data_IF_966708648760
#
_entry.id   IF_966708648760
#
_cell.length_a   1.000
_cell.length_b   1.000
_cell.length_c   1.000
_cell.angle_alpha   90.00
_cell.angle_beta   90.00
_cell.angle_gamma   90.00
#
_symmetry.space_group_name_H-M   'P 1'
#
loop_
_entity.id
_entity.type
_entity.pdbx_description
1 polymer ?
#
# COMPACT_ATOMS: atom_id res chain seq x y z
N UNK A 1 41.34 8.22 -35.17
CA UNK A 1 40.45 7.28 -35.81
C UNK A 1 39.49 5.91 -34.99
N UNK A 2 38.20 5.96 -35.18
CA UNK A 2 36.91 6.83 -35.47
C UNK A 2 35.46 6.49 -34.89
N UNK A 3 35.40 7.31 -34.64
CA UNK A 3 33.50 7.25 -34.05
C UNK A 3 32.62 6.60 -34.81
N UNK A 4 32.25 6.16 -34.10
CA UNK A 4 30.62 6.23 -34.58
C UNK A 4 29.33 6.10 -33.76
N UNK A 5 28.89 6.82 -32.86
CA UNK A 5 27.68 7.46 -32.72
C UNK A 5 26.85 7.00 -33.98
N UNK A 6 25.96 6.27 -33.08
CA UNK A 6 24.67 5.61 -34.16
C UNK A 6 23.11 6.74 -33.61
N UNK A 7 22.70 7.37 -34.32
CA UNK A 7 22.14 8.41 -34.67
C UNK A 7 20.71 7.39 -35.42
N UNK A 8 19.61 6.93 -34.20
CA UNK A 8 18.48 6.42 -35.33
C UNK A 8 17.62 7.55 -35.11
N UNK A 9 17.01 7.79 -36.85
CA UNK A 9 16.58 9.05 -36.75
C UNK A 9 15.26 7.92 -37.39
N UNK A 10 13.91 8.61 -36.63
CA UNK A 10 12.73 8.02 -36.63
C UNK A 10 11.93 8.99 -37.74
N UNK A 11 11.68 8.96 -38.53
CA UNK A 11 10.87 9.50 -39.80
C UNK A 11 9.34 9.24 -39.41
N UNK A 12 8.69 10.26 -38.45
CA UNK A 12 7.25 10.02 -38.19
C UNK A 12 6.60 10.71 -39.39
N UNK A 13 5.61 10.28 -40.32
CA UNK A 13 4.39 10.13 -41.03
C UNK A 13 3.52 10.92 -40.17
N UNK A 14 3.38 12.85 -40.87
CA UNK A 14 2.25 12.92 -39.48
C UNK A 14 1.14 12.97 -40.59
N UNK A 15 -0.02 11.50 -40.50
CA UNK A 15 -1.29 12.03 -40.95
C UNK A 15 -1.86 12.49 -39.57
N UNK A 16 -2.92 13.72 -40.14
CA UNK A 16 -3.58 14.76 -39.32
C UNK A 16 -4.90 13.95 -39.44
N UNK A 17 -5.10 13.18 -38.38
CA UNK A 17 -6.70 13.21 -38.13
C UNK A 17 -6.95 14.34 -36.85
N UNK A 18 -8.09 15.09 -37.32
CA UNK A 18 -8.88 16.04 -36.62
C UNK A 18 -10.04 15.17 -35.51
N UNK A 19 -9.08 14.91 -34.47
CA UNK A 19 -10.12 14.27 -33.23
C UNK A 19 -10.68 15.18 -32.80
N UNK A 20 -11.60 15.33 -31.78
CA UNK A 20 -12.10 16.12 -30.95
C UNK A 20 -10.99 16.58 -29.79
N UNK A 21 -10.62 18.14 -29.32
CA UNK A 21 -9.57 18.49 -28.87
C UNK A 21 -9.56 17.60 -27.33
N UNK A 22 -8.57 16.64 -27.24
CA UNK A 22 -8.04 16.18 -26.18
C UNK A 22 -7.94 17.30 -25.00
N UNK A 23 -8.94 17.32 -23.99
CA UNK A 23 -8.24 18.02 -23.02
C UNK A 23 -7.41 17.62 -22.15
N UNK A 24 -6.02 17.66 -22.48
CA UNK A 24 -4.60 17.08 -21.87
C UNK A 24 -5.03 17.88 -20.54
N UNK A 25 -5.64 17.13 -19.43
CA UNK A 25 -5.79 17.81 -18.16
C UNK A 25 -4.45 17.66 -17.48
N UNK A 26 -3.29 18.70 -17.30
CA UNK A 26 -2.03 18.69 -16.97
C UNK A 26 -1.93 17.99 -15.47
N UNK A 27 -1.22 17.07 -15.49
CA UNK A 27 -0.97 16.86 -14.18
C UNK A 27 0.25 17.76 -13.87
N UNK A 28 -0.68 18.73 -12.73
CA UNK A 28 0.48 19.06 -12.07
C UNK A 28 1.73 18.60 -10.41
N UNK A 29 2.98 18.37 -11.46
CA UNK A 29 3.90 18.03 -10.87
C UNK A 29 4.07 18.35 -8.94
N UNK A 30 4.51 17.99 -7.80
CA UNK A 30 4.25 18.34 -6.80
C UNK A 30 4.87 19.81 -6.70
N UNK A 31 4.43 20.98 -5.68
CA UNK A 31 4.60 22.22 -5.51
C UNK A 31 6.06 22.42 -5.39
N UNK A 32 6.17 21.45 -4.70
CA UNK A 32 7.41 21.28 -3.93
C UNK A 32 8.12 19.91 -3.57
N UNK A 33 9.69 19.63 -3.98
CA UNK A 33 10.19 18.71 -3.93
C UNK A 33 10.30 17.95 -2.34
N UNK A 34 10.10 16.51 -2.51
CA UNK A 34 9.66 15.98 -1.63
C UNK A 34 10.86 15.98 -0.06
N UNK A 35 10.69 16.52 0.74
CA UNK A 35 11.45 16.76 2.29
C UNK A 35 12.68 15.37 2.52
N UNK A 36 13.34 15.59 3.13
CA UNK A 36 14.24 14.06 3.75
C UNK A 36 13.23 13.73 4.55
N UNK A 37 13.87 12.66 5.62
CA UNK A 37 13.39 11.88 6.65
C UNK A 37 13.76 13.00 7.99
N UNK A 38 13.05 13.35 8.82
CA UNK A 38 13.55 13.82 9.88
C UNK A 38 13.75 12.71 10.88
N UNK A 39 14.74 12.96 11.09
CA UNK A 39 15.11 11.77 12.15
C UNK A 39 14.65 12.08 13.63
N UNK A 40 13.87 12.81 14.22
CA UNK A 40 13.10 13.45 15.53
C UNK A 40 12.05 13.26 14.91
N UNK A 41 11.22 12.74 14.04
CA UNK A 41 9.94 12.76 13.72
C UNK A 41 9.39 11.65 15.21
N UNK A 42 8.10 11.42 15.15
CA UNK A 42 7.99 10.38 16.18
C UNK A 42 7.34 9.26 15.46
N UNK A 43 7.94 8.76 14.80
CA UNK A 43 7.55 7.31 13.80
C UNK A 43 7.03 6.58 13.95
N UNK A 44 7.22 6.67 15.74
CA UNK A 44 7.13 4.78 16.23
C UNK A 44 5.52 4.92 17.22
N UNK A 45 5.51 6.44 17.02
CA UNK A 45 3.75 6.79 17.55
C UNK A 45 3.16 6.40 16.60
N UNK A 46 3.39 7.26 15.26
CA UNK A 46 2.69 6.81 14.31
C UNK A 46 2.77 5.35 13.70
N UNK A 47 3.79 4.50 13.88
CA UNK A 47 3.41 3.24 13.63
C UNK A 47 2.87 2.61 14.39
N UNK A 48 2.39 2.61 15.80
CA UNK A 48 2.03 1.73 16.54
C UNK A 48 0.11 2.19 16.57
N UNK A 49 0.00 3.36 16.36
CA UNK A 49 -1.19 3.97 15.87
C UNK A 49 -1.92 3.41 14.56
N UNK A 50 -0.90 3.88 13.60
CA UNK A 50 -1.37 2.95 12.36
C UNK A 50 -1.49 1.49 12.56
N UNK A 51 -0.64 0.74 13.26
CA UNK A 51 -0.97 -0.57 13.37
C UNK A 51 -2.11 -0.87 13.89
N UNK A 52 -2.18 -0.24 14.87
CA UNK A 52 -3.88 -0.78 15.75
C UNK A 52 -4.84 -0.54 14.93
N UNK A 53 -5.16 0.82 14.29
CA UNK A 53 -5.95 1.21 13.44
C UNK A 53 -6.26 -0.01 12.00
N UNK A 54 -5.29 -0.19 11.68
CA UNK A 54 -5.36 -1.14 10.18
C UNK A 54 -5.48 -2.62 10.80
N UNK A 55 -5.11 -3.21 12.06
CA UNK A 55 -5.57 -4.16 12.75
C UNK A 55 -7.29 -4.23 12.83
N UNK A 56 -7.57 -3.27 13.72
CA UNK A 56 -9.11 -3.00 13.95
C UNK A 56 -10.10 -2.75 12.57
N UNK A 57 -9.49 -1.87 11.90
CA UNK A 57 -10.05 -2.49 10.58
C UNK A 57 -9.84 -3.88 9.37
N UNK A 58 -8.86 -4.55 9.84
CA UNK A 58 -8.75 -5.88 9.02
C UNK A 58 -10.20 -6.92 9.33
N UNK A 59 -10.14 -6.76 11.12
CA UNK A 59 -10.80 -7.52 11.34
C UNK A 59 -12.36 -7.58 10.99
N UNK A 60 -12.60 -5.89 10.78
CA UNK A 60 -14.08 -5.81 10.15
C UNK A 60 -14.06 -6.23 8.55
N UNK A 61 -13.09 -7.13 7.69
CA UNK A 61 -13.11 -7.74 6.89
C UNK A 61 -13.75 -9.00 6.58
N UNK A 62 -14.51 -9.22 5.45
CA UNK A 62 -14.94 -10.58 5.73
C UNK A 62 -14.67 -11.19 4.15
N UNK A 63 -14.36 -12.56 3.99
CA UNK A 63 -13.81 -13.86 3.48
C UNK A 63 -12.46 -13.70 3.25
N UNK A 64 -11.64 -13.69 1.81
CA UNK A 64 -10.35 -13.28 2.18
C UNK A 64 -9.86 -11.91 1.57
N UNK A 65 -9.51 -11.51 3.02
CA UNK A 65 -9.24 -10.04 2.75
C UNK A 65 -7.60 -9.74 2.96
N UNK A 66 -7.31 -8.65 2.02
CA UNK A 66 -6.21 -8.16 2.37
C UNK A 66 -6.27 -6.84 2.47
N UNK A 67 -5.53 -6.50 3.38
CA UNK A 67 -5.34 -4.45 3.74
C UNK A 67 -3.68 -4.40 3.87
N UNK A 68 -3.81 -2.61 3.58
CA UNK A 68 -2.35 -2.32 4.01
C UNK A 68 -2.42 -1.21 4.81
N UNK A 69 -2.17 -1.40 6.25
CA UNK A 69 -2.14 -0.35 7.70
C UNK A 69 -1.49 0.91 6.96
N UNK A 70 -0.43 0.73 6.50
CA UNK A 70 0.09 1.98 6.23
C UNK A 70 -0.31 2.68 4.56
N UNK A 71 -0.80 2.17 4.10
CA UNK A 71 -1.23 2.80 3.09
C UNK A 71 -3.06 3.40 3.47
N UNK A 72 -3.71 3.03 4.55
CA UNK A 72 -4.41 3.92 5.30
C UNK A 72 -4.02 5.08 5.92
N UNK A 73 -2.98 4.39 6.84
CA UNK A 73 -2.36 5.76 7.96
C UNK A 73 -2.29 6.80 7.01
N UNK A 74 -1.07 6.32 5.66
CA UNK A 74 -0.74 7.65 5.09
C UNK A 74 -2.03 8.73 4.46
N UNK A 75 -3.10 7.79 3.86
CA UNK A 75 -4.01 8.17 3.03
C UNK A 75 -4.96 9.32 4.37
N UNK A 76 -5.23 8.62 5.16
CA UNK A 76 -5.73 9.55 6.63
C UNK A 76 -4.65 10.74 7.52
N UNK A 77 -3.44 10.20 7.37
CA UNK A 77 -2.32 11.42 8.22
C UNK A 77 -2.42 12.39 7.03
N UNK A 78 -2.57 12.37 5.65
CA UNK A 78 -2.48 13.39 4.77
C UNK A 78 -4.46 14.23 4.96
N UNK A 79 -4.89 13.57 4.77
CA UNK A 79 -6.32 13.90 4.82
C UNK A 79 -6.45 14.76 6.24
N UNK A 80 -6.00 14.73 7.42
CA UNK A 80 -5.46 15.12 8.50
C UNK A 80 -5.10 16.78 8.64
N UNK A 81 -4.55 17.04 7.18
CA UNK A 81 -4.10 18.33 6.90
C UNK A 81 -4.80 19.03 6.50
N UNK A 82 -5.73 19.08 5.92
CA UNK A 82 -6.73 19.35 5.48
C UNK A 82 -8.11 19.55 6.32
N UNK A 83 -8.35 18.74 7.94
CA UNK A 83 -9.06 17.96 8.52
C UNK A 83 -9.37 19.57 9.32
N UNK A 84 -10.62 20.05 9.82
CA UNK A 84 -11.04 20.83 10.79
C UNK A 84 -10.72 20.52 12.39
N UNK A 85 -10.67 20.98 13.42
CA UNK A 85 -10.16 20.71 14.76
C UNK A 85 -10.45 19.41 14.96
N UNK A 86 -12.57 19.66 14.90
CA UNK A 86 -13.05 18.01 15.09
C UNK A 86 -12.76 17.03 14.79
N UNK A 87 -12.92 16.87 12.96
CA UNK A 87 -12.78 16.37 12.12
C UNK A 87 -11.07 15.53 12.64
N UNK A 88 -9.94 16.56 12.76
CA UNK A 88 -8.85 15.94 12.93
C UNK A 88 -9.25 15.39 14.32
N UNK A 89 -9.57 16.06 15.13
CA UNK A 89 -9.08 14.58 16.86
C UNK A 89 -10.04 13.38 16.20
N UNK A 90 -10.82 12.77 15.67
CA UNK A 90 -11.47 12.06 15.58
C UNK A 90 -10.57 11.43 14.82
N UNK A 91 -10.15 11.62 13.54
CA UNK A 91 -8.97 11.06 13.20
C UNK A 91 -7.13 10.40 13.88
N UNK A 92 -7.42 11.74 14.94
CA UNK A 92 -5.87 11.44 15.50
C UNK A 92 -6.23 10.35 16.74
N UNK A 93 -7.57 10.22 17.08
CA UNK A 93 -8.20 9.38 17.99
C UNK A 93 -8.23 7.56 17.37
N UNK A 94 -8.65 8.17 16.03
CA UNK A 94 -8.43 6.75 15.35
C UNK A 94 -7.59 6.25 14.89
N UNK A 95 -6.47 6.56 14.44
CA UNK A 95 -5.55 6.28 13.81
C UNK A 95 -4.09 6.88 15.29
N UNK A 96 -4.20 7.26 16.46
CA UNK A 96 -3.48 7.02 17.12
C UNK A 96 -2.17 8.28 16.66
N UNK A 97 -2.49 8.93 15.81
CA UNK A 97 -1.53 10.19 15.54
C UNK A 97 -0.80 11.13 16.25
N UNK A 98 0.65 10.95 15.94
CA UNK A 98 1.26 12.13 16.65
C UNK A 98 0.69 13.68 16.92
N UNK A 99 0.49 14.01 18.53
CA UNK A 99 -0.03 15.66 18.60
C UNK A 99 1.13 16.46 17.76
N UNK A 100 2.34 16.40 17.42
CA UNK A 100 3.46 17.27 16.92
C UNK A 100 3.87 16.03 15.95
N UNK A 101 4.11 17.17 15.12
CA UNK A 101 5.02 16.10 13.40
C UNK A 101 4.49 15.21 13.10
N UNK A 102 3.13 15.14 12.97
CA UNK A 102 2.67 14.19 12.34
C UNK A 102 2.89 13.67 10.37
N UNK A 103 2.96 14.66 10.14
CA UNK A 103 3.49 14.89 8.53
C UNK A 103 4.65 14.40 8.56
N UNK A 104 5.64 14.87 9.07
CA UNK A 104 7.11 14.58 9.13
C UNK A 104 7.17 13.12 9.65
N UNK A 105 6.53 12.55 10.49
CA UNK A 105 6.49 11.20 10.97
C UNK A 105 5.89 10.14 9.90
N UNK A 106 4.40 10.24 9.02
CA UNK A 106 4.33 9.94 8.04
C UNK A 106 5.35 9.74 6.78
N UNK A 107 6.25 10.38 6.84
CA UNK A 107 7.39 11.36 5.32
C UNK A 107 8.57 10.18 5.81
N UNK A 108 8.74 9.94 7.07
CA UNK A 108 9.47 9.30 7.06
C UNK A 108 9.46 7.74 7.90
N UNK A 109 8.54 7.18 7.77
CA UNK A 109 8.16 5.86 7.52
C UNK A 109 7.89 5.49 5.96
N UNK A 110 7.11 6.41 5.54
CA UNK A 110 6.99 6.31 3.83
C UNK A 110 8.13 6.17 3.03
N UNK A 111 9.49 6.81 2.99
CA UNK A 111 10.57 6.89 2.81
C UNK A 111 11.61 5.98 3.09
N UNK A 112 11.22 5.49 4.79
CA UNK A 112 11.90 4.08 5.24
C UNK A 112 11.81 3.00 4.50
N UNK A 113 10.09 2.71 3.69
CA UNK A 113 9.66 1.81 3.05
C UNK A 113 10.28 1.87 1.48
N UNK A 114 10.29 3.26 1.00
CA UNK A 114 11.39 3.10 -0.02
C UNK A 114 12.26 2.42 -0.03
N UNK A 115 13.00 2.71 0.99
CA UNK A 115 14.27 1.78 1.35
C UNK A 115 14.38 0.29 1.24
N UNK A 116 13.28 -0.14 1.59
CA UNK A 116 12.94 -1.53 1.77
C UNK A 116 12.60 -1.95 0.46
N UNK A 117 12.67 -1.39 -0.73
CA UNK A 117 12.57 -1.61 -2.41
C UNK A 117 13.84 -2.29 -2.96
N UNK A 118 14.83 -2.80 -2.32
CA UNK A 118 16.37 -3.75 -3.02
C UNK A 118 16.11 -4.48 -3.70
N UNK A 119 16.53 -4.51 -5.20
CA UNK A 119 16.22 -6.07 -6.15
C UNK A 119 17.12 -6.77 -5.89
N UNK A 120 15.79 -7.94 -5.67
CA UNK A 120 14.80 -7.86 -6.93
C UNK A 120 13.29 -7.21 -6.17
N UNK A 121 13.68 -7.05 -5.15
CA UNK A 121 12.30 -6.88 -4.25
C UNK A 121 11.94 -5.82 -4.66
N UNK A 122 10.83 -5.66 -5.09
CA UNK A 122 9.87 -3.75 -5.62
C UNK A 122 9.24 -3.53 -4.26
N UNK A 123 8.96 -2.76 -3.56
CA UNK A 123 8.15 -1.89 -3.14
C UNK A 123 7.99 -0.49 -3.47
N UNK A 124 6.69 -0.52 -3.51
CA UNK A 124 5.76 1.07 -4.04
C UNK A 124 4.56 1.52 -3.22
N UNK A 125 4.84 2.75 -2.96
CA UNK A 125 4.10 3.43 -2.53
C UNK A 125 3.85 4.61 -3.34
N UNK A 126 2.76 5.18 -3.73
CA UNK A 126 1.96 5.81 -4.51
C UNK A 126 0.65 6.82 -4.20
N UNK A 127 1.06 8.09 -4.18
CA UNK A 127 -0.41 8.94 -3.41
C UNK A 127 -0.37 10.02 -4.50
N UNK A 128 -1.51 10.42 -4.74
CA UNK A 128 -2.45 11.14 -5.80
C UNK A 128 -3.38 11.94 -5.28
N UNK A 129 -3.55 13.16 -5.53
CA UNK A 129 -4.68 13.85 -5.18
C UNK A 129 -5.38 13.86 -6.27
N UNK A 130 -7.15 13.69 -6.38
CA UNK A 130 -7.92 14.30 -7.72
C UNK A 130 -8.70 15.44 -7.47
N UNK A 131 -8.33 17.14 -7.00
CA UNK A 131 -9.01 17.53 -6.87
C UNK A 131 -10.18 17.77 -8.24
N UNK A 132 -11.79 18.50 -7.83
CA UNK A 132 -12.37 18.79 -9.42
C UNK A 132 -12.04 20.00 -9.77
N UNK A 133 -11.98 20.23 -10.91
CA UNK A 133 -11.27 21.04 -11.37
C UNK A 133 -12.12 22.50 -11.68
N UNK A 134 -12.93 22.41 -10.65
CA UNK A 134 -13.82 23.90 -10.28
C UNK A 134 -13.16 24.22 -8.67
N UNK A 135 -12.82 22.72 -8.00
CA UNK A 135 -12.16 23.37 -6.77
C UNK A 135 -10.58 23.24 -6.95
N UNK A 136 -10.03 24.70 -5.59
CA UNK A 136 -9.08 24.74 -5.50
C UNK A 136 -8.89 24.78 -3.89
N UNK A 137 -7.34 23.41 -3.45
CA UNK A 137 -7.12 23.48 -2.17
C UNK A 137 -6.58 24.29 -1.96
N UNK A 138 -6.41 24.25 -0.59
CA UNK A 138 -5.54 25.29 0.32
C UNK A 138 -4.05 25.28 -0.51
N UNK A 139 -3.26 25.97 -0.53
CA UNK A 139 -1.78 26.29 -0.93
C UNK A 139 -0.60 25.69 0.04
N UNK A 140 -1.25 25.29 1.50
CA UNK A 140 -0.94 24.56 2.57
C UNK A 140 -0.98 23.29 2.59
N UNK A 141 -1.91 22.81 2.38
CA UNK A 141 -2.76 21.40 2.52
C UNK A 141 -1.50 20.99 0.73
N UNK A 142 -1.26 21.79 -0.09
CA UNK A 142 -0.87 21.47 -1.18
C UNK A 142 0.66 20.92 -1.32
N UNK A 143 0.97 22.14 0.12
CA UNK A 143 2.83 21.70 0.17
C UNK A 143 2.70 20.60 1.10
N UNK A 144 1.38 20.78 2.15
CA UNK A 144 1.85 19.05 3.41
C UNK A 144 1.99 18.05 1.67
N UNK A 145 1.27 17.88 1.35
CA UNK A 145 0.54 16.94 0.41
C UNK A 145 2.24 16.43 -0.19
N UNK A 146 2.46 17.52 -1.41
CA UNK A 146 3.59 17.45 -2.18
C UNK A 146 5.10 17.24 -1.11
N UNK A 147 5.38 17.92 -0.01
CA UNK A 147 6.80 17.79 0.85
C UNK A 147 6.78 16.65 1.79
N UNK A 148 5.59 16.34 2.33
CA UNK A 148 5.80 15.23 2.68
C UNK A 148 5.24 14.00 2.74
N UNK A 149 3.77 13.73 1.54
CA UNK A 149 3.65 12.50 0.55
C UNK A 149 3.97 12.08 -0.52
N UNK A 150 5.15 12.69 -1.19
CA UNK A 150 5.21 12.85 -2.60
C UNK A 150 4.36 12.61 -3.38
N UNK A 151 3.13 13.47 -3.13
CA UNK A 151 1.61 13.28 -3.85
C UNK A 151 1.32 14.26 -4.53
N UNK A 152 1.47 13.80 -6.15
CA UNK A 152 1.09 14.55 -7.20
C UNK A 152 -0.67 15.03 -7.54
N UNK A 153 -0.65 16.63 -7.94
CA UNK A 153 -2.15 17.09 -7.98
C UNK A 153 -2.56 16.48 -9.37
N UNK A 154 -3.70 16.07 -9.63
CA UNK A 154 -3.92 16.22 -10.89
C UNK A 154 -5.26 16.65 -10.99
N UNK A 155 -6.13 17.17 -11.17
CA UNK A 155 -7.61 18.13 -11.53
C UNK A 155 -8.16 17.80 -12.26
N UNK A 156 -8.99 17.25 -12.37
CA UNK A 156 -10.42 16.72 -13.00
C UNK A 156 -11.39 17.12 -13.25
N UNK A 157 -12.42 16.95 -13.98
CA UNK A 157 -13.87 17.09 -14.28
C UNK A 157 -14.43 15.75 -13.22
N UNK A 158 -14.99 16.15 -11.71
CA UNK A 158 -15.49 15.12 -11.20
C UNK A 158 -17.30 15.13 -11.33
N UNK A 159 -17.18 15.70 -11.95
CA UNK A 159 -19.15 16.20 -12.31
C UNK A 159 -19.04 14.96 -13.51
N UNK A 160 -18.23 14.78 -14.62
CA UNK A 160 -18.03 13.74 -15.45
C UNK A 160 -17.58 12.49 -14.69
N UNK A 161 -18.33 11.76 -13.87
CA UNK A 161 -17.84 10.70 -13.24
C UNK A 161 -17.35 9.60 -13.89
N UNK A 162 -17.67 9.03 -15.08
CA UNK A 162 -17.32 8.29 -15.71
C UNK A 162 -15.98 7.92 -16.10
N UNK A 163 -15.88 9.54 -17.03
CA UNK A 163 -14.01 9.69 -17.11
C UNK A 163 -13.65 10.32 -16.28
N UNK A 164 -13.68 10.52 -15.25
CA UNK A 164 -13.08 10.78 -14.05
C UNK A 164 -12.49 9.25 -13.50
N UNK A 165 -13.75 8.17 -12.44
CA UNK A 165 -13.77 7.22 -12.53
C UNK A 165 -12.31 6.07 -13.85
N UNK A 166 -12.43 6.45 -15.04
CA UNK A 166 -11.21 5.89 -15.91
C UNK A 166 -10.12 6.47 -15.51
N UNK A 167 -10.03 7.75 -15.65
CA UNK A 167 -8.63 8.29 -15.33
C UNK A 167 -8.18 8.00 -13.76
N UNK A 168 -8.81 8.16 -12.61
CA UNK A 168 -8.54 7.56 -11.41
C UNK A 168 -8.10 6.19 -11.16
N UNK A 169 -9.10 5.23 -12.20
CA UNK A 169 -8.66 3.78 -12.02
C UNK A 169 -7.31 3.18 -12.83
N UNK A 170 -7.40 4.04 -14.42
CA UNK A 170 -5.84 4.24 -15.12
C UNK A 170 -4.54 4.28 -14.14
N UNK A 171 -4.46 4.86 -12.99
CA UNK A 171 -3.79 5.56 -12.68
C UNK A 171 -3.54 4.67 -11.42
N UNK A 172 -4.19 4.06 -10.69
CA UNK A 172 -4.46 2.94 -9.82
C UNK A 172 -3.86 1.70 -10.63
N UNK A 173 -3.95 1.31 -11.74
CA UNK A 173 -3.72 0.22 -12.16
C UNK A 173 -2.17 0.26 -12.31
N UNK A 174 -1.94 1.80 -13.72
CA UNK A 174 -0.32 1.87 -13.45
C UNK A 174 0.54 1.30 -12.51
N UNK A 175 0.14 2.51 -11.41
CA UNK A 175 1.34 2.81 -10.40
C UNK A 175 1.18 0.95 -9.69
N UNK A 176 -0.06 0.12 -9.98
CA UNK A 176 0.01 -0.92 -9.15
C UNK A 176 0.39 -2.06 -10.55
N UNK A 177 0.96 -2.01 -11.62
CA UNK A 177 0.93 -2.59 -12.82
C UNK A 177 -0.05 -3.56 -13.19
N UNK A 178 -0.89 -3.45 -13.06
CA UNK A 178 -2.54 -4.03 -13.54
C UNK A 178 -3.00 -5.28 -12.13
N UNK A 179 -2.60 -4.85 -11.11
CA UNK A 179 -2.99 -5.70 -10.41
C UNK A 179 -4.07 -4.71 -9.26
N UNK A 180 -4.10 -3.51 -9.54
CA UNK A 180 -5.70 -3.02 -8.87
C UNK A 180 -6.33 -2.23 -9.94
N UNK A 181 -6.64 -2.94 -11.09
CA UNK A 181 -7.53 -1.90 -12.30
C UNK A 181 -8.43 -1.00 -12.10
N UNK A 182 -8.93 -1.64 -10.65
CA UNK A 182 -10.46 -0.30 -10.45
C UNK A 182 -10.43 -0.13 -8.69
N UNK A 183 -10.21 0.96 -8.56
CA UNK A 183 -10.82 1.35 -6.73
C UNK A 183 -11.65 2.39 -6.48
N UNK A 184 -12.27 2.32 -8.02
CA UNK A 184 -13.51 3.79 -7.86
C UNK A 184 -14.35 3.77 -8.42
N UNK A 185 -15.70 3.61 -8.48
CA UNK A 185 -16.99 3.74 -9.43
C UNK A 185 -17.13 5.54 -10.10
N UNK A 186 -17.82 5.60 -10.69
CA UNK A 186 -18.55 6.60 -11.12
C UNK A 186 -19.30 7.54 -10.19
N UNK A 187 -20.11 6.33 -9.55
CA UNK A 187 -21.18 7.24 -8.45
C UNK A 187 -20.40 7.59 -7.13
N UNK A 188 -19.04 7.22 -6.72
CA UNK A 188 -18.02 7.05 -6.02
C UNK A 188 -17.53 8.26 -5.78
N UNK A 189 -16.93 8.75 -7.29
CA UNK A 189 -16.29 10.05 -7.89
C UNK A 189 -17.26 11.23 -8.13
N UNK A 190 -18.44 11.12 -8.59
CA UNK A 190 -19.29 12.02 -9.09
C UNK A 190 -19.63 13.38 -7.72
N UNK A 191 -19.33 14.06 -8.55
CA UNK A 191 -19.29 15.06 -7.38
C UNK A 191 -18.94 15.80 -6.26
N UNK A 192 -17.81 14.69 -6.29
CA UNK A 192 -16.82 15.18 -5.18
C UNK A 192 -15.87 16.56 -5.06
N UNK A 193 -15.60 17.08 -4.35
CA UNK A 193 -14.92 17.80 -4.69
C UNK A 193 -13.42 17.66 -4.81
N UNK A 194 -12.84 15.96 -3.87
CA UNK A 194 -11.31 15.95 -3.78
C UNK A 194 -11.49 14.70 -3.59
N UNK A 195 -10.55 13.99 -4.73
CA UNK A 195 -10.44 12.28 -4.34
C UNK A 195 -9.20 12.18 -3.98
N UNK A 196 -8.11 11.73 -2.58
CA UNK A 196 -7.43 11.25 -2.52
C UNK A 196 -6.98 9.78 -2.84
N UNK A 197 -6.54 9.39 -3.42
CA UNK A 197 -5.99 7.97 -4.00
C UNK A 197 -4.68 7.67 -3.68
N UNK A 198 -4.51 6.48 -2.17
CA UNK A 198 -2.72 5.51 -1.92
C UNK A 198 -3.17 4.52 -2.80
N UNK A 199 -1.85 3.65 -3.22
CA UNK A 199 -1.71 2.32 -3.58
C UNK A 199 -0.02 2.15 -2.92
N UNK A 200 -0.29 0.95 -2.94
CA UNK A 200 0.48 -0.02 -2.78
C UNK A 200 0.67 -1.28 -3.49
N UNK A 201 1.93 -1.27 -4.11
CA UNK A 201 2.63 -2.65 -4.90
C UNK A 201 3.91 -3.21 -4.01
N UNK A 202 3.60 -4.59 -4.22
CA UNK A 202 4.83 -5.46 -3.38
C UNK A 202 5.16 -5.90 -4.37
N UNK A 203 5.99 -6.96 -4.67
CA UNK A 203 6.64 -7.64 -5.57
C UNK A 203 7.85 -8.43 -4.83
N UNK A 204 8.20 -9.37 -4.41
CA UNK A 204 9.23 -10.03 -3.46
C UNK A 204 9.33 -11.30 -3.59
N UNK A 205 10.67 -11.83 -3.99
CA UNK A 205 10.70 -13.02 -4.29
C UNK A 205 11.77 -13.25 -2.82
N UNK A 206 11.19 -14.98 -2.51
CA UNK A 206 11.31 -15.36 -1.19
C UNK A 206 13.02 -15.47 -0.71
N UNK A 207 13.31 -15.35 0.25
CA UNK A 207 14.80 -15.47 0.64
C UNK A 207 15.09 -17.36 -0.03
N UNK A 208 14.54 -17.73 0.30
CA UNK A 208 14.94 -19.48 -0.05
C UNK A 208 13.33 -19.49 -0.88
N UNK A 209 13.28 -19.74 -2.13
CA UNK A 209 12.01 -20.13 -2.95
C UNK A 209 11.39 -21.49 -2.74
N UNK A 210 10.31 -21.75 -2.69
CA UNK A 210 10.00 -23.10 -2.98
C UNK A 210 9.72 -23.26 -4.54
N UNK A 211 10.30 -24.80 -4.87
CA UNK A 211 10.54 -24.57 -6.41
C UNK A 211 9.26 -25.63 -6.67
N UNK A 212 9.37 -25.33 -7.86
CA UNK A 212 7.76 -25.37 -8.73
C UNK A 212 7.04 -26.96 -8.51
N UNK A 213 8.42 -28.07 -8.79
CA UNK A 213 8.73 -29.14 -8.60
C UNK A 213 8.37 -29.84 -7.39
N UNK A 214 7.94 -29.19 -6.47
CA UNK A 214 7.97 -30.10 -4.88
C UNK A 214 6.39 -29.22 -4.35
N UNK A 215 5.74 -28.59 -5.57
CA UNK A 215 4.29 -27.99 -5.40
C UNK A 215 3.64 -29.40 -6.05
N UNK A 216 2.40 -29.88 -5.08
CA UNK A 216 1.54 -31.12 -5.52
C UNK A 216 0.34 -30.78 -4.47
N UNK A 217 -0.89 -31.32 -5.22
CA UNK A 217 -2.21 -30.84 -4.74
C UNK A 217 -2.46 -31.59 -3.50
N UNK A 218 -3.31 -30.90 -2.55
CA UNK A 218 -3.39 -31.22 -1.46
C UNK A 218 -4.91 -30.82 -1.11
N UNK A 219 -5.42 -31.28 0.14
CA UNK A 219 -6.66 -30.62 1.06
C UNK A 219 -6.00 -29.66 1.47
N UNK A 220 -7.30 -28.63 1.38
CA UNK A 220 -7.31 -27.27 2.33
C UNK A 220 -8.66 -27.33 2.78
N UNK A 221 -8.81 -26.88 4.06
CA UNK A 221 -10.25 -26.80 4.72
C UNK A 221 -10.14 -25.41 4.98
N UNK A 222 -11.35 -25.02 4.20
CA UNK A 222 -11.94 -23.60 4.28
C UNK A 222 -12.40 -23.27 5.15
N UNK A 223 -12.74 -21.89 5.81
CA UNK A 223 -13.21 -21.88 7.05
C UNK A 223 -14.49 -21.91 7.27
N UNK A 224 -15.75 -21.91 6.19
CA UNK A 224 -17.11 -22.95 6.09
C UNK A 224 -16.61 -24.34 6.15
N UNK A 225 -15.11 -24.81 6.64
CA UNK A 225 -15.47 -26.36 6.52
C UNK A 225 -15.48 -27.49 5.26
N UNK A 226 -15.54 -26.34 4.24
CA UNK A 226 -15.21 -27.28 2.77
C UNK A 226 -14.52 -27.63 2.44
N UNK A 227 -14.24 -29.22 2.47
CA UNK A 227 -12.61 -29.67 2.23
C UNK A 227 -12.70 -29.12 0.48
N UNK A 228 -11.10 -28.71 -0.41
CA UNK A 228 -11.25 -28.33 -1.55
C UNK A 228 -9.42 -28.79 -2.21
N UNK A 229 -9.22 -28.90 -2.94
CA UNK A 229 -8.01 -29.19 -3.46
C UNK A 229 -7.47 -28.18 -4.18
N UNK A 230 -6.01 -27.92 -3.54
CA UNK A 230 -5.17 -26.80 -4.29
C UNK A 230 -3.93 -27.06 -4.13
N UNK A 231 -2.98 -26.69 -4.81
CA UNK A 231 -1.54 -26.78 -4.73
C UNK A 231 -0.66 -25.85 -3.91
N UNK A 232 -0.21 -27.04 -2.79
CA UNK A 232 0.98 -27.12 -1.88
C UNK A 232 2.01 -26.82 -2.22
N UNK A 233 2.65 -25.73 -1.90
CA UNK A 233 4.01 -25.29 -1.68
C UNK A 233 4.91 -26.34 -1.09
N UNK A 234 6.03 -26.45 -0.94
CA UNK A 234 6.72 -26.97 0.06
C UNK A 234 8.71 -26.81 -0.59
N UNK A 235 9.11 -27.15 0.83
CA UNK A 235 10.32 -27.03 0.82
C UNK A 235 10.82 -28.25 0.22
N UNK A 236 11.83 -28.69 0.10
CA UNK A 236 12.54 -29.89 -0.84
C UNK A 236 13.07 -30.66 0.63
N UNK A 237 13.81 -30.09 1.49
CA UNK A 237 14.19 -30.68 2.89
C UNK A 237 13.56 -29.28 3.62
N UNK A 238 13.55 -30.40 5.21
CA UNK A 238 13.35 -28.74 6.11
C UNK A 238 14.40 -27.59 6.18
N UNK A 239 14.02 -26.45 6.27
CA UNK A 239 14.49 -25.37 6.44
C UNK A 239 14.51 -24.64 7.55
N UNK A 240 15.56 -24.28 8.59
CA UNK A 240 15.51 -23.97 9.96
C UNK A 240 14.40 -22.44 9.04
N UNK A 241 13.58 -21.99 10.08
CA UNK A 241 13.05 -21.00 9.96
C UNK A 241 12.32 -20.29 11.46
N UNK A 242 12.64 -18.98 11.82
CA UNK A 242 12.04 -18.34 12.72
C UNK A 242 10.63 -18.41 13.22
N UNK A 243 10.17 -19.51 13.97
CA UNK A 243 8.75 -19.55 14.64
C UNK A 243 8.03 -18.85 15.83
N UNK A 244 7.04 -19.19 16.00
CA UNK A 244 6.34 -18.63 17.28
C UNK A 244 5.41 -19.51 17.55
N UNK A 245 5.21 -20.01 18.81
CA UNK A 245 3.60 -20.78 19.08
C UNK A 245 3.22 -19.78 19.77
N UNK A 246 1.81 -19.30 19.14
CA UNK A 246 1.05 -19.04 20.07
C UNK A 246 -0.17 -19.42 20.37
N UNK A 247 -1.25 -19.07 21.48
CA UNK A 247 -2.03 -19.37 21.90
C UNK A 247 -3.41 -20.34 20.62
N UNK A 248 -3.38 -21.60 20.41
CA UNK A 248 -4.22 -21.76 19.30
C UNK A 248 -3.72 -21.67 17.96
N UNK A 249 -2.78 -21.38 18.14
CA UNK A 249 -2.48 -21.41 16.51
C UNK A 249 -0.40 -21.44 16.31
N UNK A 250 0.36 -21.53 15.40
CA UNK A 250 1.44 -21.47 14.99
C UNK A 250 2.14 -20.02 13.53
N UNK A 251 3.14 -19.47 14.28
CA UNK A 251 3.47 -18.60 13.15
C UNK A 251 4.85 -18.76 12.74
N UNK A 252 5.14 -18.35 11.48
CA UNK A 252 6.28 -18.71 11.03
C UNK A 252 6.74 -17.82 10.15
N UNK A 253 7.97 -17.29 10.50
CA UNK A 253 8.51 -16.40 9.24
C UNK A 253 9.05 -17.04 8.09
N UNK A 254 8.80 -15.95 6.84
CA UNK A 254 9.33 -16.36 5.18
C UNK A 254 9.58 -14.92 5.19
N UNK A 255 11.03 -14.92 4.63
CA UNK A 255 12.13 -14.01 4.65
C UNK A 255 12.18 -13.62 2.87
N UNK A 256 11.85 -12.10 2.69
CA UNK A 256 11.93 -12.16 1.12
C UNK A 256 13.85 -11.38 1.13
N UNK A 257 14.09 -11.69 0.17
CA UNK A 257 14.88 -11.02 -0.61
C UNK A 257 15.54 -9.84 -0.23
N UNK A 258 16.46 -9.41 -0.27
CA UNK A 258 16.76 -7.59 0.09
C UNK A 258 17.22 -8.05 1.85
N UNK A 259 16.62 -9.09 2.25
CA UNK A 259 16.06 -8.98 3.79
C UNK A 259 15.73 -7.74 4.82
N UNK A 260 14.92 -6.98 4.25
CA UNK A 260 14.50 -5.86 4.86
C UNK A 260 12.48 -6.67 5.07
N UNK A 261 12.26 -7.31 4.41
CA UNK A 261 10.93 -7.80 4.67
C UNK A 261 10.67 -9.10 4.77
N UNK A 262 8.99 -9.22 5.60
CA UNK A 262 9.53 -11.01 5.68
C UNK A 262 7.44 -10.82 5.69
N UNK A 263 6.65 -11.78 5.32
CA UNK A 263 5.80 -12.65 5.43
C UNK A 263 6.21 -13.35 7.04
N UNK A 264 4.62 -13.03 7.63
CA UNK A 264 4.02 -13.51 8.49
C UNK A 264 3.17 -15.12 8.70
N UNK A 265 3.23 -16.15 8.48
CA UNK A 265 2.02 -16.93 8.50
C UNK A 265 1.38 -17.17 9.34
N UNK A 266 0.51 -17.14 10.23
CA UNK A 266 -0.07 -17.64 11.17
C UNK A 266 -1.25 -18.89 10.54
N UNK A 267 -0.84 -19.41 11.64
CA UNK A 267 -1.75 -21.11 10.80
C UNK A 267 -2.58 -21.51 12.23
N UNK A 268 -4.10 -20.62 12.25
CA UNK A 268 -4.69 -21.91 13.69
C UNK A 268 -4.26 -23.07 13.47
N UNK A 269 -4.60 -24.14 15.17
CA UNK A 269 -4.14 -25.08 14.97
C UNK A 269 -5.56 -25.95 14.76
N UNK A 270 -6.25 -25.19 14.60
CA UNK A 270 -8.13 -26.11 14.31
C UNK A 270 -8.40 -25.51 12.89
N UNK A 271 -9.22 -26.31 11.96
CA UNK A 271 -9.94 -25.70 10.63
C UNK A 271 -11.02 -25.37 11.10
N UNK A 272 -10.57 -23.28 10.95
CA UNK A 272 -12.03 -23.11 11.38
C UNK A 272 -11.54 -21.95 12.37
N UNK A 273 -10.36 -22.03 13.54
CA UNK A 273 -9.76 -21.39 14.54
C UNK A 273 -9.32 -19.90 14.33
N UNK A 274 -9.62 -19.71 12.99
CA UNK A 274 -8.57 -18.27 12.28
C UNK A 274 -9.76 -16.92 13.09
N UNK A 275 -10.79 -16.99 13.43
CA UNK A 275 -11.59 -15.65 13.89
C UNK A 275 -11.12 -15.61 15.57
N UNK A 276 -11.07 -17.06 16.06
CA UNK A 276 -10.57 -16.76 17.80
C UNK A 276 -9.16 -16.49 17.78
N UNK A 277 -8.20 -16.67 17.08
CA UNK A 277 -7.22 -16.18 16.95
C UNK A 277 -6.53 -14.71 16.41
N UNK A 278 -7.66 -13.79 15.65
CA UNK A 278 -7.82 -12.89 15.23
C UNK A 278 -8.47 -11.97 16.39
N UNK A 279 -8.90 -12.63 16.89
CA UNK A 279 -9.65 -11.99 18.10
C UNK A 279 -9.11 -12.20 19.53
N UNK A 280 -8.02 -12.95 19.40
CA UNK A 280 -6.94 -12.68 20.75
C UNK A 280 -5.66 -12.36 20.95
N UNK A 281 -5.28 -11.97 19.26
CA UNK A 281 -3.97 -11.12 18.49
C UNK A 281 -4.51 -9.31 18.76
N UNK A 282 -3.78 -8.76 19.56
CA UNK A 282 -3.84 -7.32 19.32
C UNK A 282 -2.25 -6.62 18.07
N UNK A 283 -2.43 -5.40 17.81
CA UNK A 283 -1.72 -5.44 16.97
C UNK A 283 -0.05 -4.76 17.38
N UNK A 284 0.61 -5.11 19.28
CA UNK A 284 1.44 -5.34 19.43
C UNK A 284 2.04 -6.65 19.28
N UNK A 285 0.96 -7.65 19.44
CA UNK A 285 1.68 -9.23 19.89
C UNK A 285 1.61 -9.26 18.14
N UNK A 286 1.43 -8.59 17.09
CA UNK A 286 1.82 -9.12 15.74
C UNK A 286 2.60 -8.28 15.21
N UNK A 287 3.08 -6.77 15.87
CA UNK A 287 4.74 -6.65 15.70
C UNK A 287 5.51 -7.16 16.35
N UNK A 288 5.45 -8.01 17.23
CA UNK A 288 6.12 -8.07 18.30
C UNK A 288 6.42 -10.02 18.06
N UNK A 289 6.14 -10.59 17.24
CA UNK A 289 5.97 -11.49 16.64
C UNK A 289 7.48 -11.98 16.65
N UNK A 290 8.12 -10.96 15.30
CA UNK A 290 10.32 -11.03 15.66
C UNK A 290 10.89 -11.19 16.93
N UNK A 291 10.50 -10.44 18.02
CA UNK A 291 10.80 -10.09 18.94
C UNK A 291 11.10 -11.86 20.17
N UNK A 292 9.69 -12.32 19.82
CA UNK A 292 9.55 -13.60 20.56
C UNK A 292 9.78 -15.07 19.77
N UNK A 293 10.58 -14.92 18.64
CA UNK A 293 10.77 -15.89 17.17
C UNK A 293 11.50 -16.51 17.70
N UNK A 294 11.72 -17.91 17.90
CA UNK A 294 12.42 -18.50 17.89
C UNK A 294 13.40 -19.02 16.71
N UNK A 295 14.51 -19.85 16.47
CA UNK A 295 15.24 -20.40 15.60
C UNK A 295 14.45 -21.79 15.80
N UNK A 296 14.17 -22.57 14.71
CA UNK A 296 13.78 -23.51 14.60
C UNK A 296 14.12 -24.86 14.02
#
# INVERSE_FOLDING_TARGET
>A
MTTLLRFLVLLCWVTAACGPPATTTTVLEPVTNRLSADPLAPTAEWVAGTNAAGWDFHRHLVGNAVSSPVSLGLAFSLSRAGASEGTGAVLDEIFGFPEVDLHPAANAVDLMLATASVDPTTLEVANRLFPDDEFSPLPEFLENAGAHYGAAVQPIDLDDGATAAETINGWASDTTRGLVPTIVTEQVVQRQELVLVNTLYLKADWLVPFLPEWTSDGPFTTGGGLAVTVPFMRDREPIPRRFVRLDGADAVELPYQGGRLAMWLIVPHDPGGLPAVEESLDSQDLTGLGDIAQEG
#
